data_IF_708168860123
#
_entry.id   IF_708168860123
#
_cell.length_a   1.000
_cell.length_b   1.000
_cell.length_c   1.000
_cell.angle_alpha   90.00
_cell.angle_beta   90.00
_cell.angle_gamma   90.00
#
_symmetry.space_group_name_H-M   'P 1'
#
loop_
_entity.id
_entity.type
_entity.pdbx_description
1 polymer ?
#
# COMPACT_ATOMS: atom_id res chain seq x y z
N UNK A 1 24.83 -37.62 12.75
CA UNK A 1 24.38 -36.89 11.53
C UNK A 1 23.69 -35.97 11.91
N UNK A 2 23.40 -34.66 12.06
CA UNK A 2 22.18 -33.98 12.35
C UNK A 2 21.22 -33.75 11.29
N UNK A 3 19.86 -34.63 11.86
CA UNK A 3 19.19 -34.42 10.39
C UNK A 3 18.47 -33.11 10.71
N UNK A 4 18.34 -32.63 10.02
CA UNK A 4 17.43 -30.91 9.86
C UNK A 4 16.04 -31.60 9.23
N UNK A 5 14.62 -31.27 9.51
CA UNK A 5 13.46 -31.89 8.56
C UNK A 5 13.48 -30.72 7.25
N UNK A 6 13.23 -31.25 6.55
CA UNK A 6 13.40 -31.11 5.07
C UNK A 6 12.70 -29.50 5.01
N UNK A 7 13.64 -28.71 4.48
CA UNK A 7 12.72 -26.95 4.50
C UNK A 7 11.24 -26.84 3.81
N UNK A 8 10.71 -26.83 4.93
CA UNK A 8 9.34 -26.36 4.70
C UNK A 8 9.82 -24.96 3.84
N UNK A 9 8.86 -25.29 2.19
CA UNK A 9 9.39 -24.59 1.25
C UNK A 9 9.20 -22.26 2.01
N UNK A 10 9.83 -22.50 2.60
CA UNK A 10 9.65 -20.77 2.81
C UNK A 10 9.47 -19.97 1.51
N UNK A 11 8.08 -19.53 1.63
CA UNK A 11 8.40 -18.54 -0.13
C UNK A 11 8.53 -17.23 0.45
N UNK A 12 9.59 -16.84 -0.05
CA UNK A 12 10.55 -15.91 0.16
C UNK A 12 9.37 -14.16 0.54
N UNK A 13 9.21 -13.47 1.29
CA UNK A 13 8.76 -12.61 1.52
C UNK A 13 8.74 -10.95 1.15
N UNK A 14 9.62 -11.27 0.17
CA UNK A 14 10.08 -10.01 -0.39
C UNK A 14 11.19 -10.30 -1.60
N UNK A 15 10.18 -9.64 -2.65
CA UNK A 15 10.50 -9.93 -4.02
C UNK A 15 11.51 -8.15 -4.52
N UNK A 16 12.26 -8.58 -5.04
CA UNK A 16 13.11 -7.59 -5.99
C UNK A 16 13.00 -6.97 -7.30
N UNK A 17 12.67 -6.53 -8.03
CA UNK A 17 12.41 -6.43 -9.81
C UNK A 17 14.19 -5.17 -9.39
N UNK A 18 14.60 -4.85 -10.64
CA UNK A 18 15.10 -4.07 -11.50
C UNK A 18 14.66 -4.08 -12.48
N UNK A 19 13.96 -2.91 -13.27
CA UNK A 19 13.45 -2.74 -14.59
C UNK A 19 13.82 -0.55 -15.25
N UNK A 20 13.01 -1.39 -16.34
CA UNK A 20 12.94 0.24 -17.02
C UNK A 20 11.05 0.89 -16.94
N UNK A 21 11.42 1.65 -16.96
CA UNK A 21 10.02 2.42 -17.05
C UNK A 21 9.90 2.86 -18.75
N UNK A 22 8.83 2.62 -19.51
CA UNK A 22 8.27 2.42 -20.51
C UNK A 22 8.47 4.58 -20.41
N UNK A 23 8.19 4.98 -21.91
CA UNK A 23 7.39 6.85 -22.09
C UNK A 23 6.35 7.16 -21.35
N UNK A 24 6.61 8.32 -20.06
CA UNK A 24 5.43 8.31 -19.78
C UNK A 24 4.46 9.32 -20.56
N UNK A 25 3.15 9.40 -20.72
CA UNK A 25 2.15 10.03 -21.38
C UNK A 25 1.54 10.42 -20.63
N UNK A 26 1.56 12.06 -19.93
CA UNK A 26 0.32 12.36 -19.02
C UNK A 26 -1.29 12.12 -19.10
N UNK A 27 -1.54 12.08 -19.86
CA UNK A 27 -2.87 11.66 -20.38
C UNK A 27 -2.98 9.96 -20.33
N UNK A 28 -2.11 9.36 -20.75
CA UNK A 28 -2.33 8.02 -20.27
C UNK A 28 -1.14 7.21 -19.42
N UNK A 29 -1.25 7.52 -18.69
CA UNK A 29 -0.35 6.86 -17.47
C UNK A 29 -0.13 5.37 -17.40
N UNK A 30 1.11 4.92 -17.65
CA UNK A 30 1.36 3.22 -17.51
C UNK A 30 0.15 2.23 -16.47
N UNK A 31 -0.21 1.79 -17.41
CA UNK A 31 -1.13 0.81 -15.27
C UNK A 31 -0.68 -0.85 -15.39
N UNK A 32 -0.24 -1.54 -16.36
CA UNK A 32 -0.19 -2.46 -16.75
C UNK A 32 1.12 -3.34 -16.63
N UNK A 33 2.29 -2.49 -16.43
CA UNK A 33 3.33 -2.68 -16.08
C UNK A 33 4.29 -2.28 -14.65
N UNK A 34 5.06 -2.75 -14.42
CA UNK A 34 5.71 -2.14 -13.19
C UNK A 34 6.46 -1.01 -13.85
N UNK A 35 6.84 -0.33 -12.42
CA UNK A 35 6.14 -0.46 -10.88
C UNK A 35 4.54 0.15 -10.96
N UNK A 36 3.83 0.57 -11.84
CA UNK A 36 2.94 1.15 -12.02
C UNK A 36 1.60 -0.36 -11.56
N UNK A 37 1.92 -0.72 -12.10
CA UNK A 37 0.95 -2.01 -12.32
C UNK A 37 1.01 -2.66 -10.05
N UNK A 38 2.19 -2.26 -9.89
CA UNK A 38 2.05 -2.76 -8.09
C UNK A 38 1.39 -2.05 -7.81
N UNK A 39 1.24 -0.73 -7.49
CA UNK A 39 0.95 0.37 -7.08
C UNK A 39 -0.53 0.16 -7.61
N UNK A 40 -0.99 0.23 -8.19
CA UNK A 40 -2.74 -0.30 -8.55
C UNK A 40 -3.13 -1.61 -8.41
N UNK A 41 -2.28 -3.01 -8.30
CA UNK A 41 -3.15 -4.18 -7.55
C UNK A 41 -2.75 -3.78 -6.28
N UNK A 42 -2.41 -2.46 -5.22
CA UNK A 42 -3.04 -2.76 -3.87
C UNK A 42 -4.41 -2.49 -3.74
N UNK A 43 -5.12 -3.61 -2.55
CA UNK A 43 -6.50 -3.68 -2.08
C UNK A 43 -6.76 -1.99 -2.17
N UNK A 44 -6.48 -1.33 -0.22
CA UNK A 44 -6.36 -0.68 0.24
C UNK A 44 -5.17 -0.13 0.69
N UNK A 45 -5.27 1.59 0.43
CA UNK A 45 -4.02 2.22 1.09
C UNK A 45 -3.85 3.00 1.73
N UNK A 46 -3.05 2.73 3.39
CA UNK A 46 -2.78 3.31 4.61
C UNK A 46 -2.03 4.29 4.58
N UNK A 47 -0.86 4.49 3.59
CA UNK A 47 0.08 5.17 3.60
C UNK A 47 0.82 4.97 2.56
N UNK A 48 0.82 6.39 2.04
CA UNK A 48 1.98 6.41 0.84
C UNK A 48 2.91 7.67 1.19
N UNK A 49 4.47 7.37 1.09
CA UNK A 49 5.36 8.36 1.30
C UNK A 49 6.81 8.15 0.27
N UNK A 50 6.72 9.68 -0.22
CA UNK A 50 7.98 10.02 -0.62
C UNK A 50 9.05 10.88 -0.18
N UNK A 51 10.10 10.20 -0.23
CA UNK A 51 11.78 10.48 -0.28
C UNK A 51 12.55 11.00 -1.02
N UNK A 52 12.94 11.94 -1.00
CA UNK A 52 14.03 12.84 -2.15
C UNK A 52 15.22 13.38 -1.14
N UNK A 53 16.02 14.30 -1.88
CA UNK A 53 17.12 14.72 -1.54
C UNK A 53 16.13 16.01 -1.20
N UNK A 54 16.79 17.17 -0.06
CA UNK A 54 15.89 18.15 0.05
C UNK A 54 16.22 19.92 -0.88
N UNK A 55 17.36 19.55 -1.47
CA UNK A 55 16.90 20.51 -2.54
C UNK A 55 16.05 20.57 -3.88
N UNK A 56 16.07 18.85 -3.94
CA UNK A 56 14.95 18.96 -4.98
C UNK A 56 13.63 18.83 -4.82
N UNK A 57 13.27 18.80 -2.92
CA UNK A 57 11.77 18.83 -2.25
C UNK A 57 11.51 20.40 -2.44
N UNK A 58 12.79 21.45 -2.43
CA UNK A 58 12.72 22.64 -2.20
C UNK A 58 11.93 23.52 -3.61
N UNK A 59 12.83 22.75 -4.75
CA UNK A 59 12.04 22.84 -6.18
C UNK A 59 11.22 22.45 -6.72
N UNK A 60 10.76 21.68 -6.40
CA UNK A 60 8.70 20.65 -6.99
C UNK A 60 7.83 21.48 -6.00
N UNK A 61 8.65 21.43 -4.78
CA UNK A 61 7.40 21.78 -3.64
C UNK A 61 5.71 23.02 -4.03
N UNK A 62 6.20 23.64 -4.95
CA UNK A 62 4.98 24.39 -5.26
C UNK A 62 4.23 23.93 -5.71
N UNK A 63 4.73 23.94 -6.73
CA UNK A 63 3.87 22.98 -8.36
C UNK A 63 3.30 21.36 -7.88
N UNK A 64 4.39 20.33 -6.91
CA UNK A 64 3.95 19.37 -6.69
C UNK A 64 2.23 19.42 -5.86
N UNK A 65 2.50 19.83 -4.70
CA UNK A 65 0.93 20.42 -4.21
C UNK A 65 -0.05 21.16 -4.53
N UNK A 66 0.68 21.83 -5.37
CA UNK A 66 -0.77 22.72 -6.07
C UNK A 66 -1.47 21.84 -7.40
N UNK A 67 -0.43 21.14 -7.91
CA UNK A 67 -1.58 19.97 -9.05
C UNK A 67 -2.12 18.74 -8.25
N UNK A 68 -1.41 18.76 -7.29
CA UNK A 68 -1.76 16.96 -6.68
C UNK A 68 -3.47 17.04 -6.19
N UNK A 69 -4.37 16.56 -6.18
CA UNK A 69 -5.40 16.30 -5.81
C UNK A 69 -5.26 15.87 -4.36
N UNK A 70 -6.01 16.20 -3.37
CA UNK A 70 -6.17 15.88 -2.21
C UNK A 70 -6.93 15.11 -1.76
N UNK A 71 -6.76 13.71 -1.27
CA UNK A 71 -7.53 13.15 -0.57
C UNK A 71 -8.13 12.92 -0.05
N UNK A 72 -9.75 12.41 0.03
CA UNK A 72 -10.76 12.79 1.25
C UNK A 72 -11.12 11.20 1.34
N UNK A 73 -11.55 11.08 2.21
CA UNK A 73 -12.27 9.30 2.86
C UNK A 73 -13.26 10.19 3.52
N UNK A 74 -14.69 9.10 3.56
CA UNK A 74 -15.48 9.58 4.59
C UNK A 74 -15.51 8.41 5.72
N UNK A 75 -15.47 8.81 6.76
CA UNK A 75 -15.88 7.82 8.35
C UNK A 75 -17.19 7.92 8.30
N UNK A 76 -17.49 6.66 8.71
CA UNK A 76 -19.06 6.34 8.83
C UNK A 76 -19.01 4.71 10.12
N UNK A 77 -20.14 5.19 10.47
CA UNK A 77 -20.62 4.12 11.52
C UNK A 77 -21.84 3.94 11.22
N UNK A 78 -22.17 2.42 10.58
CA UNK A 78 -23.39 2.12 10.14
C UNK A 78 -23.06 -0.08 10.57
N UNK A 79 -24.22 -0.25 10.56
CA UNK A 79 -24.07 -1.76 10.74
C UNK A 79 -24.18 -2.11 8.84
N UNK A 80 -23.84 -3.58 8.48
CA UNK A 80 -23.89 -4.05 7.43
C UNK A 80 -25.08 -3.94 6.66
N UNK A 81 -26.12 -4.27 7.64
CA UNK A 81 -27.68 -3.72 6.80
C UNK A 81 -27.84 -2.48 6.14
N UNK A 82 -26.86 -1.78 6.52
CA UNK A 82 -27.59 -0.56 5.98
C UNK A 82 -26.79 -0.01 4.40
N UNK A 83 -25.76 -1.11 4.13
CA UNK A 83 -25.25 -1.04 3.03
C UNK A 83 -26.24 -1.89 1.78
N UNK A 84 -27.21 -2.04 2.43
CA UNK A 84 -28.00 -2.71 1.47
C UNK A 84 -29.54 -2.40 1.38
N UNK A 85 -29.47 -0.90 1.24
CA UNK A 85 -30.31 -0.12 1.98
C UNK A 85 -30.60 0.93 0.80
N UNK A 86 -31.89 1.47 0.15
CA UNK A 86 -31.70 2.63 -0.47
C UNK A 86 -31.15 2.84 -1.67
N UNK A 87 -30.76 4.29 -2.19
CA UNK A 87 -29.79 4.54 -3.47
C UNK A 87 -28.39 4.27 -2.96
N UNK A 88 -27.78 4.26 -2.10
CA UNK A 88 -26.53 4.06 -1.31
C UNK A 88 -26.37 2.15 -1.69
N UNK A 89 -26.79 1.19 -1.64
CA UNK A 89 -27.33 0.05 -1.93
C UNK A 89 -26.60 0.06 -3.53
N UNK A 90 -27.76 0.52 -4.43
CA UNK A 90 -27.98 1.07 -6.34
C UNK A 90 -26.83 1.54 -6.78
N UNK A 91 -26.22 2.60 -6.20
CA UNK A 91 -24.94 3.33 -6.63
C UNK A 91 -23.81 3.00 -6.20
N UNK A 92 -23.58 2.65 -5.08
CA UNK A 92 -22.38 2.32 -4.68
C UNK A 92 -21.98 0.72 -4.57
N UNK A 93 -23.00 0.13 -3.67
CA UNK A 93 -22.25 -1.41 -3.04
C UNK A 93 -22.78 -2.28 -4.28
N UNK A 94 -23.62 -2.40 -5.17
CA UNK A 94 -24.47 -3.20 -6.27
C UNK A 94 -23.32 -3.81 -6.86
N UNK A 95 -22.72 -2.73 -7.33
CA UNK A 95 -21.38 -2.70 -8.62
C UNK A 95 -20.86 -3.40 -8.34
N UNK A 96 -20.74 -3.90 -7.28
CA UNK A 96 -18.56 -4.54 -6.64
C UNK A 96 -19.25 -6.07 -5.74
N UNK A 97 -17.79 -6.31 -5.27
CA UNK A 97 -18.14 -7.85 -4.59
C UNK A 97 -17.89 -7.59 -2.73
N UNK A 98 -18.49 -7.83 -2.35
CA UNK A 98 -18.85 -7.83 -0.59
C UNK A 98 -17.62 -9.01 -0.30
N UNK A 99 -16.39 -8.40 0.14
CA UNK A 99 -15.91 -9.66 1.15
C UNK A 99 -15.67 -9.63 2.67
N UNK A 100 -15.98 -10.23 3.16
CA UNK A 100 -16.45 -10.23 4.62
C UNK A 100 -15.05 -11.23 5.08
N UNK A 101 -14.62 -10.99 6.50
CA UNK A 101 -13.42 -11.57 7.18
C UNK A 101 -14.32 -11.83 8.58
N UNK A 102 -14.62 -13.35 8.77
CA UNK A 102 -15.74 -13.53 10.16
C UNK A 102 -14.84 -14.67 10.92
N UNK A 103 -14.89 -14.34 11.89
CA UNK A 103 -14.37 -15.92 12.91
C UNK A 103 -15.09 -16.53 12.93
N UNK A 104 -15.14 -17.56 13.28
CA UNK A 104 -15.52 -19.43 13.25
C UNK A 104 -17.26 -18.83 14.07
N UNK A 105 -17.31 -18.22 14.96
CA UNK A 105 -18.59 -18.27 15.30
C UNK A 105 -19.97 -17.41 14.78
N UNK A 106 -19.29 -15.74 14.13
CA UNK A 106 -19.99 -15.30 13.98
C UNK A 106 -20.40 -15.77 12.03
N UNK A 107 -19.27 -16.63 11.38
CA UNK A 107 -19.53 -17.54 10.51
C UNK A 107 -20.21 -19.03 10.60
N UNK A 108 -20.39 -19.66 11.19
CA UNK A 108 -21.76 -20.58 11.50
C UNK A 108 -22.87 -20.09 11.78
N UNK A 109 -23.37 -18.88 12.78
CA UNK A 109 -24.24 -18.17 13.33
C UNK A 109 -24.93 -17.61 12.10
N UNK A 110 -23.87 -16.53 10.84
CA UNK A 110 -24.58 -16.25 9.85
C UNK A 110 -25.10 -16.61 8.92
N UNK A 111 -24.46 -18.34 8.89
CA UNK A 111 -24.52 -19.33 8.03
C UNK A 111 -25.08 -18.87 6.39
N UNK A 112 -23.38 -18.02 6.23
CA UNK A 112 -23.40 -18.03 4.61
C UNK A 112 -21.87 -18.80 4.28
N UNK A 113 -22.03 -18.80 3.01
CA UNK A 113 -21.15 -19.45 2.44
C UNK A 113 -19.99 -18.90 2.12
N UNK A 114 -19.03 -19.28 2.63
CA UNK A 114 -17.39 -19.05 3.00
C UNK A 114 -16.34 -19.76 2.80
N UNK A 115 -14.97 -19.75 2.48
CA UNK A 115 -13.81 -20.37 2.49
C UNK A 115 -13.35 -20.28 3.76
N UNK A 116 -12.52 -21.35 4.34
CA UNK A 116 -11.57 -20.83 5.42
C UNK A 116 -10.14 -19.93 4.87
N UNK A 117 -10.15 -19.11 5.33
CA UNK A 117 -9.11 -18.17 5.70
C UNK A 117 -7.30 -18.65 6.34
N UNK A 118 -6.36 -19.25 5.15
CA UNK A 118 -5.03 -19.23 5.69
C UNK A 118 -4.93 -21.48 5.57
N UNK A 119 -3.82 -21.59 5.54
CA UNK A 119 -3.09 -22.65 5.53
C UNK A 119 -3.61 -23.24 7.10
N UNK A 120 -4.26 -24.65 7.19
CA UNK A 120 -5.08 -25.27 8.07
C UNK A 120 -3.14 -25.74 8.62
N UNK A 121 -3.49 -24.96 10.02
CA UNK A 121 -2.77 -25.91 11.34
C UNK A 121 -1.18 -25.36 11.44
N UNK A 122 -1.10 -24.00 11.98
CA UNK A 122 -0.42 -22.94 12.79
C UNK A 122 -0.96 -23.05 14.26
N UNK A 123 0.03 -23.76 15.09
CA UNK A 123 -0.69 -23.49 16.79
C UNK A 123 0.01 -21.78 17.07
N UNK A 124 -1.49 -21.06 16.96
CA UNK A 124 -1.52 -19.46 17.53
C UNK A 124 -2.46 -18.74 16.61
N UNK A 125 -3.19 -19.17 15.13
CA UNK A 125 -3.93 -18.12 14.37
C UNK A 125 -5.18 -18.60 14.54
N UNK A 126 -5.71 -17.90 14.64
CA UNK A 126 -7.21 -18.04 14.83
C UNK A 126 -7.95 -18.33 13.75
N UNK A 127 -8.95 -19.62 13.30
CA UNK A 127 -8.74 -19.10 11.63
C UNK A 127 -10.24 -17.89 11.47
N UNK A 128 -10.22 -17.76 10.57
CA UNK A 128 -10.71 -16.79 9.87
C UNK A 128 -11.67 -17.55 8.56
N UNK A 129 -13.31 -17.03 8.82
CA UNK A 129 -13.92 -17.58 7.32
C UNK A 129 -13.87 -15.90 6.12
N UNK A 130 -13.46 -16.47 4.84
CA UNK A 130 -13.41 -15.82 3.89
C UNK A 130 -14.98 -15.45 3.53
N UNK A 131 -15.91 -14.41 3.46
CA UNK A 131 -17.67 -14.85 2.81
C UNK A 131 -17.14 -13.69 1.28
N UNK A 132 -17.35 -13.77 0.12
CA UNK A 132 -17.58 -13.30 -1.21
C UNK A 132 -18.97 -13.02 -1.30
N UNK A 133 -19.74 -11.87 -1.46
CA UNK A 133 -20.54 -11.57 -2.35
C UNK A 133 -20.70 -10.55 -3.12
N UNK A 134 -21.07 -11.57 -4.16
CA UNK A 134 -21.03 -10.85 -5.51
C UNK A 134 -22.37 -10.68 -5.85
N UNK A 135 -22.52 -9.07 -5.25
CA UNK A 135 -24.30 -8.69 -5.30
C UNK A 135 -25.17 -8.40 -6.63
N UNK A 136 -24.36 -8.79 -7.65
CA UNK A 136 -24.88 -8.39 -8.88
C UNK A 136 -25.39 -9.88 -9.58
N UNK A 137 -25.34 -11.14 -8.41
CA UNK A 137 -25.79 -12.35 -9.11
C UNK A 137 -27.23 -11.97 -9.41
N UNK A 138 -27.84 -13.07 -10.47
CA UNK A 138 -29.35 -13.18 -10.19
C UNK A 138 -30.06 -13.03 -8.73
N UNK A 139 -29.74 -14.40 -8.08
CA UNK A 139 -29.76 -14.80 -6.73
C UNK A 139 -29.71 -13.86 -5.74
N UNK A 140 -28.96 -12.39 -5.68
CA UNK A 140 -29.11 -10.97 -5.09
C UNK A 140 -29.95 -10.28 -5.17
N UNK A 141 -31.02 -10.60 -6.12
CA UNK A 141 -32.22 -9.53 -6.10
C UNK A 141 -33.30 -9.75 -4.77
N UNK A 142 -33.88 -8.50 -4.69
CA UNK A 142 -34.92 -8.70 -3.51
C UNK A 142 -35.68 -9.77 -3.83
N UNK A 143 -36.31 -10.57 -2.76
CA UNK A 143 -37.54 -11.70 -2.63
C UNK A 143 -36.58 -12.67 -3.19
N UNK A 144 -35.26 -12.98 -3.42
CA UNK A 144 -35.02 -14.37 -3.42
C UNK A 144 -34.13 -14.63 -2.47
N UNK A 145 -34.40 -15.89 -2.40
CA UNK A 145 -33.72 -16.52 -1.02
C UNK A 145 -32.15 -16.67 -0.63
N UNK A 146 -31.35 -16.17 -1.64
CA UNK A 146 -29.81 -15.72 -1.97
C UNK A 146 -29.69 -14.59 -1.11
N UNK A 147 -30.49 -13.03 -1.25
CA UNK A 147 -30.35 -12.05 -0.81
C UNK A 147 -31.03 -12.14 0.41
N UNK A 148 -32.23 -12.95 0.78
CA UNK A 148 -32.86 -12.72 1.83
C UNK A 148 -32.24 -13.06 3.27
N UNK A 149 -30.97 -14.41 2.50
CA UNK A 149 -29.98 -15.15 3.87
C UNK A 149 -28.94 -13.99 3.83
N UNK A 150 -28.90 -12.85 3.51
CA UNK A 150 -27.88 -11.76 3.86
C UNK A 150 -28.05 -10.54 4.24
N UNK A 151 -29.51 -10.68 4.05
CA UNK A 151 -30.30 -9.72 4.97
C UNK A 151 -30.58 -9.91 6.39
N UNK A 152 -30.84 -11.17 6.40
CA UNK A 152 -30.89 -11.89 7.84
C UNK A 152 -29.84 -12.21 8.41
N UNK A 153 -28.71 -12.81 7.61
CA UNK A 153 -27.56 -12.05 8.95
C UNK A 153 -26.95 -11.11 9.06
N UNK A 154 -27.50 -9.88 8.25
CA UNK A 154 -26.93 -8.71 8.36
C UNK A 154 -27.86 -7.84 9.42
N UNK A 155 -29.20 -8.85 9.70
CA UNK A 155 -30.24 -8.66 10.71
C UNK A 155 -29.65 -8.93 11.97
N UNK A 156 -29.67 -10.08 12.38
CA UNK A 156 -29.34 -10.71 12.94
C UNK A 156 -28.64 -11.54 13.59
N UNK A 157 -27.35 -11.44 13.18
CA UNK A 157 -26.03 -11.93 13.29
C UNK A 157 -25.19 -10.89 13.47
N UNK A 158 -24.97 -10.16 11.84
CA UNK A 158 -24.37 -9.34 11.95
C UNK A 158 -24.43 -7.76 11.85
N UNK A 159 -24.94 -7.41 13.33
CA UNK A 159 -25.59 -6.42 13.57
C UNK A 159 -25.37 -5.41 14.24
N UNK A 160 -24.37 -5.95 14.55
CA UNK A 160 -23.22 -4.22 15.60
C UNK A 160 -22.71 -3.54 14.91
N UNK A 161 -22.92 -2.33 14.75
CA UNK A 161 -22.29 -1.21 13.63
C UNK A 161 -21.11 -1.45 13.71
N UNK A 162 -20.04 -0.91 12.48
CA UNK A 162 -18.89 -1.06 12.50
C UNK A 162 -18.27 0.45 11.90
N UNK A 163 -17.17 0.42 11.94
CA UNK A 163 -16.16 1.84 11.69
C UNK A 163 -16.28 1.60 9.85
N UNK A 164 -16.81 2.24 8.81
CA UNK A 164 -16.84 2.64 7.56
C UNK A 164 -15.66 3.39 6.91
N UNK A 165 -14.67 3.47 6.07
CA UNK A 165 -13.98 3.85 5.08
C UNK A 165 -14.07 3.77 4.35
N UNK A 166 -14.76 5.05 3.31
CA UNK A 166 -15.13 4.85 2.36
C UNK A 166 -14.42 6.15 1.20
N UNK A 167 -14.17 5.49 0.22
CA UNK A 167 -13.36 6.22 -0.66
C UNK A 167 -13.73 6.52 -1.89
N UNK A 168 -14.35 7.81 -2.67
CA UNK A 168 -14.78 8.19 -3.79
C UNK A 168 -13.54 7.62 -5.00
N UNK A 169 -13.81 7.04 -5.95
CA UNK A 169 -13.01 6.91 -7.08
C UNK A 169 -13.36 7.26 -8.10
N UNK A 170 -13.92 8.76 -8.22
CA UNK A 170 -14.40 9.31 -8.98
C UNK A 170 -14.95 9.24 -10.02
N UNK A 171 -16.13 8.58 -9.56
CA UNK A 171 -17.56 8.59 -9.96
C UNK A 171 -18.10 10.55 -9.81
N UNK A 172 -18.68 10.44 -10.79
CA UNK A 172 -19.34 12.05 -11.24
C UNK A 172 -20.64 11.83 -9.61
N UNK A 173 -20.21 13.04 -9.17
CA UNK A 173 -20.78 13.13 -7.51
C UNK A 173 -22.32 13.25 -7.58
N UNK A 174 -23.04 12.49 -7.03
CA UNK A 174 -24.10 12.54 -6.96
C UNK A 174 -24.80 12.96 -5.99
N UNK A 175 -25.34 14.25 -6.53
CA UNK A 175 -26.25 15.05 -5.86
C UNK A 175 -27.78 14.81 -5.60
N UNK A 176 -28.35 14.83 -4.31
CA UNK A 176 -27.56 14.47 -3.16
C UNK A 176 -26.73 13.46 -3.25
N UNK A 177 -25.70 12.76 -2.15
CA UNK A 177 -24.67 11.95 -2.15
C UNK A 177 -25.42 10.35 -1.14
N UNK A 178 -25.82 9.72 -1.95
CA UNK A 178 -26.68 8.50 -0.97
C UNK A 178 -26.00 8.60 0.29
N UNK A 179 -24.62 8.34 0.55
CA UNK A 179 -24.29 8.73 1.94
C UNK A 179 -24.30 9.35 2.93
N UNK A 180 -24.88 10.85 2.98
CA UNK A 180 -24.97 12.06 3.51
C UNK A 180 -26.33 11.67 4.42
N UNK A 181 -26.94 10.51 4.47
CA UNK A 181 -28.18 10.25 5.36
C UNK A 181 -27.25 9.53 6.61
N UNK A 182 -26.29 9.39 6.48
CA UNK A 182 -25.63 8.65 7.26
C UNK A 182 -24.47 9.42 8.02
N UNK A 183 -24.52 10.89 8.14
CA UNK A 183 -24.02 11.88 8.50
C UNK A 183 -22.21 11.27 8.11
N UNK A 184 -21.35 11.43 7.59
CA UNK A 184 -20.10 11.03 7.08
C UNK A 184 -19.47 11.92 7.64
N UNK A 185 -18.57 11.57 8.49
CA UNK A 185 -17.36 12.32 8.77
C UNK A 185 -16.24 12.43 7.35
N UNK A 186 -16.31 13.74 6.95
CA UNK A 186 -15.44 13.56 5.45
C UNK A 186 -14.02 13.63 6.18
N UNK A 187 -12.76 13.35 6.04
CA UNK A 187 -11.40 13.52 6.41
C UNK A 187 -10.62 13.67 5.16
N UNK A 188 -9.95 14.70 5.48
CA UNK A 188 -8.89 15.28 4.31
C UNK A 188 -7.94 14.70 4.85
N UNK A 189 -7.07 14.16 3.80
CA UNK A 189 -5.62 13.21 3.95
C UNK A 189 -4.93 14.39 4.00
N UNK A 190 -3.85 15.60 4.98
CA UNK A 190 -2.61 16.26 4.95
C UNK A 190 -1.17 15.56 4.33
N UNK A 191 -0.77 15.71 3.62
CA UNK A 191 0.41 15.54 4.11
C UNK A 191 1.77 15.96 5.21
N UNK A 192 2.39 15.00 5.86
CA UNK A 192 2.98 14.92 7.08
C UNK A 192 4.50 15.20 6.23
N UNK A 193 5.05 16.61 6.84
CA UNK A 193 6.24 16.43 6.17
C UNK A 193 7.81 16.88 7.26
N UNK A 194 8.37 15.80 6.81
CA UNK A 194 9.50 15.37 7.99
C UNK A 194 11.08 15.96 7.43
N UNK A 195 11.33 17.10 7.50
CA UNK A 195 12.56 17.73 6.97
C UNK A 195 13.71 17.16 7.69
N UNK A 196 14.95 17.91 7.05
CA UNK A 196 16.11 17.80 7.66
C UNK A 196 17.11 15.98 8.34
N UNK A 197 16.69 15.27 7.37
CA UNK A 197 16.90 13.82 7.73
C UNK A 197 18.05 13.78 7.29
N UNK A 198 19.55 14.71 8.10
CA UNK A 198 20.74 13.93 7.91
C UNK A 198 20.88 12.48 7.82
N UNK A 199 21.80 11.95 6.45
CA UNK A 199 21.54 10.96 6.62
C UNK A 199 23.75 10.51 5.60
N UNK A 200 24.30 9.17 5.89
CA UNK A 200 25.18 9.23 5.13
C UNK A 200 24.44 8.24 3.89
N UNK A 201 25.34 9.02 2.78
CA UNK A 201 24.25 8.47 1.25
C UNK A 201 25.02 7.50 1.01
N UNK A 202 24.27 6.14 0.81
CA UNK A 202 24.82 5.19 0.05
C UNK A 202 25.25 4.98 -1.56
N UNK A 203 25.64 4.48 -2.50
CA UNK A 203 25.63 4.53 -3.91
C UNK A 203 24.17 3.98 -3.92
N UNK A 204 23.33 4.78 -5.01
CA UNK A 204 21.94 4.28 -4.98
C UNK A 204 21.79 3.24 -6.49
N UNK A 205 23.05 3.68 -7.24
CA UNK A 205 23.01 2.62 -8.12
C UNK A 205 23.43 1.14 -8.40
N UNK A 206 22.29 0.61 -8.90
CA UNK A 206 23.31 -1.06 -9.31
C UNK A 206 24.54 -1.56 -9.52
N UNK A 207 24.80 -2.33 -9.08
CA UNK A 207 25.70 -3.30 -10.02
C UNK A 207 25.39 -3.03 -11.55
N UNK A 208 26.52 -2.92 -12.11
CA UNK A 208 26.69 -3.07 -13.59
C UNK A 208 27.49 -4.13 -14.21
N UNK A 209 27.65 -4.77 -13.69
CA UNK A 209 28.78 -6.18 -13.66
C UNK A 209 27.85 -7.48 -14.26
N UNK A 210 27.91 -8.01 -15.37
CA UNK A 210 27.40 -9.27 -15.83
C UNK A 210 28.20 -10.31 -15.26
N UNK A 211 28.78 -10.10 -14.30
CA UNK A 211 29.69 -11.59 -14.30
C UNK A 211 28.37 -12.57 -13.43
N UNK A 212 29.68 -13.89 -13.67
CA UNK A 212 28.45 -15.04 -11.99
C UNK A 212 27.97 -14.79 -10.98
N UNK A 213 28.97 -13.91 -10.62
CA UNK A 213 28.33 -13.31 -8.92
C UNK A 213 27.50 -12.26 -9.22
N UNK A 214 27.05 -11.59 -10.04
CA UNK A 214 26.23 -10.30 -10.58
C UNK A 214 24.49 -10.36 -9.81
N UNK A 215 23.75 -11.69 -9.66
CA UNK A 215 22.82 -12.03 -9.04
C UNK A 215 23.14 -12.49 -7.62
N UNK A 216 24.49 -12.33 -6.72
CA UNK A 216 24.61 -12.14 -5.55
C UNK A 216 24.71 -10.69 -5.50
N UNK A 217 25.87 -9.93 -5.89
CA UNK A 217 26.19 -8.37 -5.90
C UNK A 217 24.81 -7.77 -5.59
N UNK A 218 23.46 -7.85 -6.76
CA UNK A 218 22.65 -7.26 -6.93
C UNK A 218 21.72 -7.36 -5.59
N UNK A 219 21.84 -8.75 -4.92
CA UNK A 219 20.95 -9.36 -4.31
C UNK A 219 21.34 -8.44 -2.89
N UNK A 220 22.23 -8.44 -2.56
CA UNK A 220 23.29 -7.67 -1.38
C UNK A 220 23.01 -5.85 -1.76
N UNK A 221 23.32 -5.53 -2.74
CA UNK A 221 23.13 -4.37 -2.65
C UNK A 221 21.27 -3.67 -2.53
N UNK A 222 20.34 -4.67 -2.72
CA UNK A 222 19.19 -4.56 -2.84
C UNK A 222 18.54 -4.89 -1.65
N UNK A 223 19.16 -5.66 -0.80
CA UNK A 223 18.78 -5.70 0.48
C UNK A 223 19.34 -4.58 1.32
N UNK A 224 20.78 -4.03 1.31
CA UNK A 224 21.30 -2.95 2.02
C UNK A 224 20.28 -2.07 1.71
N UNK A 225 19.98 -1.47 0.36
CA UNK A 225 19.48 -0.55 0.26
C UNK A 225 18.08 -0.24 0.86
N UNK A 226 17.00 -1.32 0.59
CA UNK A 226 15.93 -1.37 1.45
C UNK A 226 16.07 -1.82 2.83
N UNK A 227 17.18 -1.95 3.41
CA UNK A 227 17.28 -1.78 4.98
C UNK A 227 17.48 -0.26 4.79
N UNK A 228 18.42 0.36 4.39
CA UNK A 228 18.33 2.17 4.66
C UNK A 228 17.32 2.55 4.31
N UNK A 229 16.47 2.52 3.07
CA UNK A 229 15.38 3.43 2.79
C UNK A 229 14.17 2.88 3.80
N UNK A 230 14.36 1.60 4.77
CA UNK A 230 13.43 1.24 5.48
C UNK A 230 13.68 2.02 7.30
N UNK A 231 14.87 2.39 7.38
CA UNK A 231 15.25 2.98 8.52
C UNK A 231 15.30 4.53 8.09
N UNK A 232 14.96 4.87 7.26
CA UNK A 232 14.48 6.84 6.58
C UNK A 232 13.16 6.68 6.95
N UNK A 233 12.38 5.34 6.78
CA UNK A 233 11.16 5.66 6.60
C UNK A 233 10.63 5.75 8.03
N UNK A 234 11.79 4.73 9.00
CA UNK A 234 11.07 4.67 10.35
C UNK A 234 11.14 6.20 10.98
N UNK A 235 12.03 6.72 10.66
CA UNK A 235 12.81 7.74 11.62
C UNK A 235 13.94 7.55 12.63
N UNK A 236 14.92 6.07 12.63
CA UNK A 236 15.66 5.86 12.53
C UNK A 236 16.92 6.86 12.88
N UNK A 237 17.57 7.22 13.84
CA UNK A 237 19.06 7.81 14.10
C UNK A 237 20.28 6.87 13.92
N UNK A 238 20.08 6.04 13.80
CA UNK A 238 20.88 4.98 12.79
C UNK A 238 21.68 5.18 11.07
N UNK A 239 20.92 6.07 10.62
CA UNK A 239 20.58 6.95 9.26
C UNK A 239 21.68 8.09 9.79
N UNK A 240 21.65 8.57 10.93
CA UNK A 240 22.27 9.59 10.73
C UNK A 240 23.78 9.66 11.03
N UNK A 241 24.93 10.84 10.22
CA UNK A 241 26.26 10.42 10.48
C UNK A 241 26.97 10.73 11.68
N UNK A 242 25.79 11.72 12.45
CA UNK A 242 26.21 12.23 13.95
C UNK A 242 25.95 11.31 14.94
N UNK A 243 25.27 9.86 14.78
CA UNK A 243 24.59 9.07 15.82
C UNK A 243 25.70 8.29 16.27
N UNK A 244 26.12 8.20 17.63
CA UNK A 244 26.86 7.92 18.61
C UNK A 244 26.51 6.55 19.12
N UNK A 245 25.79 5.27 18.79
CA UNK A 245 25.38 4.46 19.18
C UNK A 245 26.63 3.62 19.81
N UNK A 246 26.79 2.81 21.07
CA UNK A 246 27.17 2.10 21.04
C UNK A 246 27.17 0.54 20.26
N UNK A 247 28.48 0.26 20.24
CA UNK A 247 28.64 -0.93 19.08
C UNK A 247 28.05 -2.25 19.28
N UNK A 248 27.87 -2.20 20.63
CA UNK A 248 27.37 -3.54 21.10
C UNK A 248 26.04 -3.77 20.90
N UNK A 249 25.10 -2.38 21.43
CA UNK A 249 23.34 -2.39 20.89
C UNK A 249 23.20 -1.96 19.58
N UNK A 250 23.97 -1.72 18.44
CA UNK A 250 23.95 -1.62 16.85
C UNK A 250 25.01 -1.55 16.55
N UNK A 251 25.12 -2.48 15.16
CA UNK A 251 26.52 -2.72 14.15
C UNK A 251 25.64 -1.98 13.10
N UNK A 252 24.72 -1.97 12.70
CA UNK A 252 24.37 -0.91 11.64
C UNK A 252 25.62 0.19 11.13
N UNK A 253 25.57 -0.03 9.71
CA UNK A 253 26.58 0.99 9.43
C UNK A 253 25.49 1.23 7.58
N UNK A 254 25.55 2.61 7.50
CA UNK A 254 24.86 2.78 5.96
C UNK A 254 25.55 1.98 5.13
N UNK A 255 24.80 1.87 4.03
CA UNK A 255 25.57 0.94 2.63
C UNK A 255 26.97 1.10 2.13
N UNK A 256 27.81 0.70 1.74
CA UNK A 256 29.32 1.56 1.48
C UNK A 256 29.68 2.29 1.87
N UNK A 257 31.07 2.68 1.53
CA UNK A 257 31.92 3.13 2.58
C UNK A 257 31.97 4.68 1.86
N UNK A 258 30.70 5.44 1.58
CA UNK A 258 30.34 6.61 1.39
C UNK A 258 30.31 7.32 2.61
N UNK A 259 31.10 8.68 2.73
CA UNK A 259 30.92 10.04 3.68
C UNK A 259 30.38 10.66 3.24
N UNK A 260 29.62 10.55 2.22
CA UNK A 260 28.73 11.92 1.69
C UNK A 260 27.70 12.18 2.84
N UNK A 261 28.08 13.40 3.07
CA UNK A 261 26.55 13.65 3.45
C UNK A 261 25.39 14.25 2.77
N UNK A 262 23.90 13.90 3.52
CA UNK A 262 23.03 14.95 2.44
C UNK A 262 21.38 14.94 3.60
N UNK A 263 21.12 15.63 3.31
CA UNK A 263 19.61 16.29 3.59
C UNK A 263 18.58 15.73 2.73
N UNK A 264 17.30 14.58 3.37
CA UNK A 264 16.16 13.75 2.91
C UNK A 264 15.27 14.67 3.48
N UNK A 265 13.90 15.49 2.58
CA UNK A 265 12.82 15.47 2.75
C UNK A 265 11.92 14.16 2.85
N UNK A 266 11.32 13.74 3.64
CA UNK A 266 10.09 12.74 3.96
C UNK A 266 8.97 13.34 3.85
N UNK A 267 8.13 13.01 2.78
CA UNK A 267 6.67 13.29 2.82
C UNK A 267 5.30 12.30 3.27
N UNK A 268 4.87 12.58 3.84
CA UNK A 268 3.78 10.95 4.27
C UNK A 268 2.46 11.72 4.36
N UNK A 269 1.80 10.70 3.17
CA UNK A 269 -0.08 10.70 3.38
C UNK A 269 -0.48 9.61 4.05
N UNK A 270 -1.34 9.86 5.18
CA UNK A 270 -1.91 8.71 5.84
C UNK A 270 -3.06 8.85 6.37
N UNK A 271 -4.00 7.96 5.65
CA UNK A 271 -5.66 7.80 5.71
C UNK A 271 -6.04 6.73 4.96
N UNK A 272 -6.97 6.65 4.20
CA UNK A 272 -7.72 5.57 3.42
C UNK A 272 -7.53 6.49 1.87
N UNK A 273 -6.36 5.62 1.40
CA UNK A 273 -5.91 6.15 -0.15
C UNK A 273 -6.35 5.48 -0.52
N UNK A 274 -6.79 5.74 -2.33
CA UNK A 274 -7.33 4.74 -3.26
C UNK A 274 -5.94 4.23 -4.50
N UNK A 275 -5.70 3.40 -4.44
CA UNK A 275 -4.58 2.60 -5.84
C UNK A 275 -4.74 3.81 -6.65
N UNK A 276 -5.52 4.40 -7.30
CA UNK A 276 -5.48 5.39 -8.30
C UNK A 276 -5.01 6.47 -7.93
N UNK A 277 -5.30 7.15 -6.77
CA UNK A 277 -5.01 8.21 -6.32
C UNK A 277 -3.24 8.19 -6.10
N UNK A 278 -2.63 7.23 -5.34
CA UNK A 278 -1.91 6.91 -5.59
C UNK A 278 -0.41 6.58 -6.55
N UNK A 279 -1.23 6.03 -7.40
CA UNK A 279 -0.59 5.66 -8.55
C UNK A 279 -0.40 7.57 -9.49
N UNK A 280 -1.54 8.26 -9.01
CA UNK A 280 -1.58 9.85 -9.99
C UNK A 280 -0.83 10.32 -9.14
N UNK A 281 -0.19 9.84 -8.12
CA UNK A 281 0.78 10.93 -7.64
C UNK A 281 2.08 10.13 -7.53
N UNK A 282 2.40 9.47 -7.53
CA UNK A 282 3.56 8.66 -8.40
C UNK A 282 4.15 9.29 -9.87
N UNK A 283 3.30 9.36 -10.79
CA UNK A 283 3.58 9.70 -12.29
C UNK A 283 3.30 11.28 -11.95
N UNK A 284 2.87 12.17 -11.09
CA UNK A 284 3.41 13.40 -10.87
C UNK A 284 4.81 13.87 -10.25
N UNK A 285 5.26 12.72 -9.56
CA UNK A 285 6.27 12.77 -8.76
C UNK A 285 7.38 12.52 -10.36
N UNK A 286 7.15 11.56 -11.11
CA UNK A 286 7.88 11.09 -12.20
C UNK A 286 8.31 12.45 -12.90
N UNK A 287 6.45 13.44 -13.13
CA UNK A 287 6.69 14.49 -13.90
C UNK A 287 7.59 15.72 -13.79
N UNK A 288 7.57 15.65 -12.29
CA UNK A 288 7.96 17.11 -11.68
C UNK A 288 9.70 17.00 -10.99
N UNK A 289 9.99 15.64 -10.60
CA UNK A 289 11.50 15.60 -10.70
C UNK A 289 12.43 15.12 -11.80
N UNK A 290 13.32 16.14 -11.87
CA UNK A 290 14.29 16.03 -12.84
C UNK A 290 14.45 14.81 -13.32
N UNK A 291 14.79 14.44 -14.87
CA UNK A 291 14.92 13.25 -15.40
C UNK A 291 16.63 12.06 -14.68
N UNK A 292 17.23 13.19 -13.93
CA UNK A 292 18.86 12.35 -13.56
C UNK A 292 18.85 12.35 -12.26
N UNK A 293 17.45 12.73 -11.38
CA UNK A 293 17.27 12.95 -9.77
C UNK A 293 16.90 12.06 -9.29
N UNK A 294 17.46 11.16 -8.28
CA UNK A 294 16.28 10.28 -7.45
C UNK A 294 15.41 10.25 -6.55
N UNK A 295 14.40 9.60 -6.58
CA UNK A 295 13.23 9.48 -5.23
C UNK A 295 12.83 8.39 -4.88
N UNK A 296 12.37 8.16 -3.73
CA UNK A 296 11.88 6.86 -3.32
C UNK A 296 10.41 7.46 -3.01
N UNK A 297 9.03 6.29 -3.88
CA UNK A 297 7.84 6.03 -3.32
C UNK A 297 7.42 5.27 -2.40
N UNK A 298 6.90 4.80 -1.34
CA UNK A 298 6.19 3.52 -1.03
C UNK A 298 4.75 4.19 -1.16
N UNK A 299 4.40 2.59 -0.94
CA UNK A 299 2.63 2.50 -0.94
C UNK A 299 3.05 1.46 -0.07
N UNK A 300 1.88 1.29 0.79
CA UNK A 300 1.39 0.14 2.17
C UNK A 300 0.01 0.47 2.34
N UNK A 301 -0.54 -0.69 2.79
CA UNK A 301 -1.80 -0.81 3.48
C UNK A 301 -2.09 -1.07 4.38
N UNK A 302 -3.12 -1.39 5.26
CA UNK A 302 -3.61 -1.74 6.63
C UNK A 302 -2.76 -2.47 7.38
N UNK A 303 -2.07 -2.59 8.17
CA UNK A 303 -1.15 -3.91 8.71
C UNK A 303 -3.10 -4.44 9.83
N UNK A 304 -2.38 -5.87 9.19
CA UNK A 304 -3.49 -6.87 9.35
C UNK A 304 -4.85 -6.94 8.92
N UNK A 305 -5.21 -6.51 7.67
CA UNK A 305 -6.37 -6.27 6.77
C UNK A 305 -5.20 -6.95 5.66
N UNK A 306 -5.27 -8.62 5.25
CA UNK A 306 -5.11 -9.41 4.57
C UNK A 306 -6.25 -8.78 3.40
N UNK A 307 -6.05 -8.74 2.35
CA UNK A 307 -6.35 -8.41 0.77
C UNK A 307 -5.17 -9.48 0.12
N UNK A 308 -6.10 -10.24 -0.41
CA UNK A 308 -5.07 -11.48 -1.09
C UNK A 308 -4.33 -10.70 -2.76
N UNK A 309 -3.57 -10.87 -2.55
CA UNK A 309 -2.11 -10.34 -3.30
C UNK A 309 -1.81 -8.52 -3.26
N UNK A 310 -2.25 -8.07 -2.06
CA UNK A 310 -1.71 -6.72 -1.78
C UNK A 310 -0.16 -6.81 -1.43
N UNK A 311 0.55 -6.04 -1.45
CA UNK A 311 2.21 -5.96 -0.83
C UNK A 311 2.55 -4.48 -1.21
N UNK A 312 3.12 -4.41 0.30
CA UNK A 312 3.86 -2.98 0.52
C UNK A 312 4.77 -3.18 -0.98
N UNK A 313 4.94 -1.93 -1.01
CA UNK A 313 5.86 -1.34 -2.29
C UNK A 313 6.93 -0.02 -2.07
N UNK A 314 8.08 -0.02 -2.37
CA UNK A 314 8.71 0.20 -2.24
C UNK A 314 9.38 0.20 -3.69
N UNK A 315 9.21 1.85 -4.52
CA UNK A 315 9.86 1.98 -5.59
C UNK A 315 10.97 3.36 -5.69
N UNK A 316 12.28 2.51 -5.85
CA UNK A 316 13.36 3.98 -6.03
C UNK A 316 13.48 4.14 -7.60
N UNK A 317 13.55 5.79 -8.06
CA UNK A 317 13.76 6.00 -9.41
C UNK A 317 15.21 5.89 -9.09
N UNK A 318 16.06 5.64 -10.35
CA UNK A 318 17.79 4.99 -10.24
C UNK A 318 17.87 6.70 -10.31
N UNK A 319 19.15 7.03 -9.81
CA UNK A 319 19.94 8.59 -10.09
C UNK A 319 20.68 8.31 -11.09
N UNK A 320 20.78 9.33 -11.99
CA UNK A 320 21.47 9.04 -13.33
C UNK A 320 20.94 8.07 -14.34
N UNK A 321 19.94 7.54 -14.31
CA UNK A 321 19.35 6.56 -15.05
C UNK A 321 17.83 6.98 -15.37
N UNK A 322 17.62 7.98 -16.66
CA UNK A 322 16.03 8.43 -16.10
C UNK A 322 15.19 7.58 -16.17
N UNK A 323 14.93 6.46 -16.80
CA UNK A 323 14.20 5.33 -17.21
C UNK A 323 14.28 3.60 -16.16
N UNK A 324 15.03 3.98 -15.08
CA UNK A 324 15.58 3.01 -14.43
C UNK A 324 14.55 3.09 -12.99
N UNK A 325 14.19 1.91 -12.57
CA UNK A 325 13.64 1.71 -11.59
C UNK A 325 14.17 0.54 -10.66
N UNK A 326 14.07 0.40 -9.23
CA UNK A 326 14.14 -0.60 -8.31
C UNK A 326 13.09 -0.73 -7.73
N UNK A 327 11.92 -2.06 -7.55
CA UNK A 327 10.94 -2.26 -6.99
C UNK A 327 10.93 -3.15 -5.76
N UNK A 328 10.98 -2.61 -4.46
CA UNK A 328 10.35 -4.12 -3.60
C UNK A 328 9.26 -4.30 -3.23
N UNK A 329 8.64 -5.85 -3.23
CA UNK A 329 7.53 -5.95 -3.37
C UNK A 329 7.49 -7.02 -2.05
N UNK A 330 6.90 -6.57 -0.44
CA UNK A 330 6.92 -7.21 0.25
C UNK A 330 5.43 -7.53 0.93
N UNK A 331 5.75 -8.83 1.43
CA UNK A 331 3.95 -9.55 1.74
C UNK A 331 3.82 -9.98 2.90
#
# INVERSE_FOLDING_TARGET
MLDFPEDTKNEPKCYVTHGTMGHLDPKQPPVKRKPFAAILNEGFIQKAELILPEELYEIIKKDFFNETTKPVYSRVILPLKALLEGEFFNEYIKKGILTLYLDKESYERAGLTGVPDGVKGKRKTKPRWVVEINLRLPSMLHGKKGFDRIVYAFKNVLSTPVTWLFCDLGATALAPDPLDIHFPTKVAVVPDITSEIKVNMPSLKPPTDTSSEYGDDFKDFAVETHEWLSLISLNSPRVNPDDQIDSFLSRYVPPGESTTRSNLVKITWRGFLSPSWAHKLFVHALLNVPQEAWFVYYVGGFGGVRVEGSKDCTILKVPDAPNEYLLWEVA
#
